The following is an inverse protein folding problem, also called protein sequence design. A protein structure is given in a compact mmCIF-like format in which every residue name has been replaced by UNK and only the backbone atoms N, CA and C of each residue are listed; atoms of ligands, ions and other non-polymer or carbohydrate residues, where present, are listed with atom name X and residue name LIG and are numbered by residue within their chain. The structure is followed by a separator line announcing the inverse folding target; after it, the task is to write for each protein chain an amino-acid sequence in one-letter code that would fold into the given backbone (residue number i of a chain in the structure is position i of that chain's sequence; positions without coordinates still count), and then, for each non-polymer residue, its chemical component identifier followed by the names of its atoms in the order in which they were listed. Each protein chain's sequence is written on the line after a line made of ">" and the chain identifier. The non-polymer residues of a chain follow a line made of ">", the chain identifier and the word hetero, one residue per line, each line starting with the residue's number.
data_IF_200043693747
#
_entry.id   IF_200043693747
#
_cell.length_a   1.000
_cell.length_b   1.000
_cell.length_c   1.000
_cell.angle_alpha   90.00
_cell.angle_beta   90.00
_cell.angle_gamma   90.00
#
_symmetry.space_group_name_H-M   'P 1'
#
loop_
_entity.id
_entity.type
_entity.pdbx_description
1 polymer ?
#
# COMPACT_ATOMS: atom_id res chain seq x y z
N UNK A 1 -3.47 7.27 -6.95
CA UNK A 1 -4.01 7.24 -8.28
C UNK A 1 -2.66 7.25 -8.81
N UNK A 2 -2.44 6.42 -9.90
CA UNK A 2 -1.46 6.06 -10.81
C UNK A 2 -0.67 7.46 -11.08
N UNK A 3 0.28 7.68 -10.75
CA UNK A 3 1.33 8.47 -11.50
C UNK A 3 1.21 8.99 -13.14
N UNK A 4 1.47 9.47 -13.87
CA UNK A 4 1.79 9.81 -15.25
C UNK A 4 2.42 8.71 -15.70
N UNK A 5 3.75 8.80 -15.02
CA UNK A 5 4.94 7.49 -15.62
C UNK A 5 4.18 6.26 -15.71
N UNK A 6 3.77 5.95 -15.16
CA UNK A 6 2.81 4.80 -14.71
C UNK A 6 1.47 4.29 -15.88
N UNK A 7 1.01 5.38 -16.59
CA UNK A 7 -0.39 4.82 -17.31
C UNK A 7 -0.08 3.90 -18.07
N UNK A 8 0.97 4.01 -19.13
CA UNK A 8 1.08 2.95 -19.90
C UNK A 8 1.37 1.40 -19.39
N UNK A 9 2.01 1.28 -18.53
CA UNK A 9 2.16 -0.10 -17.18
C UNK A 9 1.10 -0.78 -17.33
N UNK A 10 0.09 0.10 -16.31
CA UNK A 10 -1.11 -0.37 -15.94
C UNK A 10 -2.16 -0.80 -17.26
N UNK A 11 -2.01 -0.23 -18.08
CA UNK A 11 -2.59 -0.41 -19.31
C UNK A 11 -2.27 -1.82 -20.03
N UNK A 12 -1.14 -2.35 -19.90
CA UNK A 12 -0.62 -3.35 -20.63
C UNK A 12 -1.22 -4.31 -20.19
N UNK A 13 -1.04 -5.65 -21.26
CA UNK A 13 -1.41 -6.53 -21.42
C UNK A 13 -0.63 -7.72 -20.33
N UNK A 14 0.82 -6.90 -20.11
CA UNK A 14 1.53 -7.92 -19.48
C UNK A 14 1.05 -7.71 -17.70
N UNK A 15 0.52 -6.37 -17.66
CA UNK A 15 0.37 -5.56 -16.19
C UNK A 15 -0.98 -6.72 -15.57
N UNK A 16 -1.99 -6.57 -16.12
CA UNK A 16 -3.72 -6.98 -16.17
C UNK A 16 -3.66 -9.17 -16.33
N UNK A 17 -2.83 -9.12 -17.26
CA UNK A 17 -2.76 -10.64 -17.01
C UNK A 17 -1.64 -11.27 -15.25
N UNK A 18 -0.86 -10.66 -14.99
CA UNK A 18 -0.32 -10.59 -13.73
C UNK A 18 -1.16 -10.47 -12.84
N UNK A 19 -1.84 -9.66 -12.71
CA UNK A 19 -2.69 -8.34 -11.67
C UNK A 19 -3.85 -9.73 -11.89
N UNK A 20 -4.79 -10.37 -12.48
CA UNK A 20 -5.54 -11.63 -12.55
C UNK A 20 -4.96 -12.60 -11.97
N UNK A 21 -3.81 -13.16 -12.42
CA UNK A 21 -3.22 -14.31 -11.80
C UNK A 21 -2.96 -13.77 -10.34
N UNK A 22 -2.63 -13.27 -9.73
CA UNK A 22 -2.29 -12.58 -8.49
C UNK A 22 -3.83 -12.34 -7.51
N UNK A 23 -4.72 -11.84 -8.24
CA UNK A 23 -6.15 -12.11 -7.96
C UNK A 23 -6.91 -13.56 -7.61
N UNK A 24 -6.50 -14.03 -8.04
CA UNK A 24 -7.16 -15.17 -8.25
C UNK A 24 -5.96 -16.24 -7.56
N UNK A 25 -4.90 -16.17 -7.24
CA UNK A 25 -3.92 -16.95 -6.29
C UNK A 25 -4.65 -16.30 -5.04
N UNK A 26 -4.73 -15.22 -4.53
CA UNK A 26 -5.48 -14.82 -3.37
C UNK A 26 -6.46 -14.75 -3.07
N UNK A 27 -7.38 -15.59 -4.27
CA UNK A 27 -8.76 -16.14 -3.84
C UNK A 27 -9.74 -15.31 -4.07
N UNK A 28 -9.43 -14.06 -4.66
CA UNK A 28 -9.76 -12.64 -4.76
C UNK A 28 -10.48 -11.89 -3.21
N UNK A 29 -9.53 -11.89 -2.01
CA UNK A 29 -9.44 -12.00 -0.46
C UNK A 29 -8.44 -11.18 -0.37
N UNK A 30 -8.44 -10.18 0.62
CA UNK A 30 -7.50 -9.14 1.21
C UNK A 30 -6.92 -10.26 2.04
N UNK A 31 -5.43 -10.08 1.71
CA UNK A 31 -4.27 -10.99 2.33
C UNK A 31 -4.05 -10.25 3.68
N UNK A 32 -3.85 -9.25 3.96
CA UNK A 32 -3.88 -8.32 5.10
C UNK A 32 -4.87 -9.20 6.05
N UNK A 33 -6.35 -9.11 5.48
CA UNK A 33 -7.68 -8.93 6.67
C UNK A 33 -7.06 -10.73 6.69
N UNK A 34 -6.78 -11.60 6.08
CA UNK A 34 -6.71 -12.80 6.18
C UNK A 34 -6.23 -13.27 7.30
N UNK A 35 -4.71 -12.84 7.17
CA UNK A 35 -3.74 -12.57 8.21
C UNK A 35 -4.01 -12.51 9.57
N UNK A 36 -4.66 -11.75 9.50
CA UNK A 36 -5.80 -10.88 11.12
C UNK A 36 -6.72 -11.90 11.27
N UNK A 37 -7.24 -12.85 10.66
CA UNK A 37 -8.24 -14.01 11.24
C UNK A 37 -9.14 -13.45 10.40
N UNK A 38 -10.08 -12.17 9.41
CA UNK A 38 -10.98 -11.64 8.61
C UNK A 38 -11.25 -11.99 7.27
N UNK A 39 -12.22 -12.34 6.87
CA UNK A 39 -12.21 -12.86 5.34
C UNK A 39 -13.06 -11.33 4.99
N UNK A 40 -12.41 -10.87 3.79
CA UNK A 40 -12.84 -9.41 3.29
C UNK A 40 -12.43 -9.26 2.07
N UNK A 41 -13.36 -9.31 0.62
CA UNK A 41 -13.18 -9.20 -0.48
C UNK A 41 -12.06 -7.99 -0.83
N UNK A 42 -10.96 -8.93 -1.48
CA UNK A 42 -9.89 -7.64 -2.26
C UNK A 42 -10.74 -7.36 -3.34
N UNK A 43 -10.16 -5.61 -3.17
CA UNK A 43 -10.66 -4.61 -4.51
C UNK A 43 -9.68 -4.80 -5.41
N UNK A 44 -8.42 -4.62 -4.95
CA UNK A 44 -6.79 -4.51 -5.63
C UNK A 44 -6.22 -5.03 -5.81
N UNK A 45 -4.86 -5.03 -6.66
CA UNK A 45 -3.67 -5.40 -6.58
C UNK A 45 -2.82 -4.51 -6.36
N UNK A 46 -1.81 -4.47 -5.14
CA UNK A 46 -0.57 -3.65 -4.71
C UNK A 46 0.52 -3.81 -4.81
N UNK A 47 1.47 -2.98 -5.24
CA UNK A 47 2.84 -3.63 -5.46
C UNK A 47 3.26 -2.99 -4.10
N UNK A 48 4.19 -4.02 -3.57
CA UNK A 48 4.68 -4.27 -2.03
C UNK A 48 5.83 -3.67 -1.90
N UNK A 49 6.72 -3.46 -3.64
CA UNK A 49 7.61 -2.68 -3.79
C UNK A 49 7.08 -0.96 -4.56
N UNK A 50 7.04 -0.02 -4.31
CA UNK A 50 6.69 1.16 -4.47
C UNK A 50 7.21 1.28 -5.90
N UNK A 51 6.97 1.16 -7.04
CA UNK A 51 6.59 1.85 -8.61
C UNK A 51 7.29 2.93 -8.44
N UNK A 52 8.42 3.23 -9.10
CA UNK A 52 9.02 4.69 -9.24
C UNK A 52 9.21 4.45 -11.29
N UNK A 53 9.34 5.54 -11.92
CA UNK A 53 10.22 5.66 -12.86
C UNK A 53 11.42 4.96 -13.43
N UNK A 54 12.37 4.92 -12.47
CA UNK A 54 13.14 4.28 -12.37
C UNK A 54 13.39 2.31 -12.67
N UNK A 55 12.10 2.13 -11.92
CA UNK A 55 12.23 0.62 -11.36
C UNK A 55 10.90 -0.20 -12.26
N UNK A 56 10.16 0.22 -12.97
CA UNK A 56 8.99 0.48 -13.40
C UNK A 56 9.23 -0.87 -14.62
N UNK A 57 10.07 -0.58 -15.52
CA UNK A 57 10.38 -1.63 -16.67
C UNK A 57 11.45 -2.60 -16.01
N UNK A 58 11.55 -2.72 -14.52
CA UNK A 58 12.24 -3.86 -14.08
C UNK A 58 11.34 -4.78 -13.79
N UNK A 59 10.66 -6.59 -14.53
CA UNK A 59 10.33 -7.12 -14.37
C UNK A 59 10.07 -7.74 -13.16
N UNK A 60 11.26 -8.05 -12.32
CA UNK A 60 11.19 -8.74 -10.57
C UNK A 60 10.50 -7.91 -10.25
N UNK A 61 10.47 -6.42 -10.17
CA UNK A 61 9.58 -5.59 -9.31
C UNK A 61 8.05 -5.46 -9.66
N UNK A 62 8.01 -5.05 -11.03
CA UNK A 62 7.06 -4.31 -11.12
C UNK A 62 5.86 -5.82 -12.09
N UNK A 63 6.13 -6.98 -12.17
CA UNK A 63 5.29 -8.28 -12.70
C UNK A 63 5.83 -9.33 -11.99
N UNK A 64 6.35 -9.39 -11.11
CA UNK A 64 6.67 -10.13 -10.28
C UNK A 64 5.37 -10.70 -9.36
N UNK A 65 4.39 -11.57 -9.10
CA UNK A 65 3.87 -12.32 -8.27
C UNK A 65 4.03 -12.18 -7.04
N UNK A 66 5.46 -12.47 -6.78
CA UNK A 66 5.97 -12.51 -5.23
C UNK A 66 5.92 -10.97 -4.75
N UNK A 67 5.85 -10.08 -4.88
CA UNK A 67 5.98 -8.32 -4.96
C UNK A 67 4.71 -7.52 -4.86
N UNK A 68 3.66 -8.48 -5.14
CA UNK A 68 1.99 -8.51 -5.38
C UNK A 68 1.52 -8.77 -4.35
N UNK A 69 0.29 -8.20 -3.71
CA UNK A 69 -0.68 -8.70 -3.01
C UNK A 69 -2.21 -8.33 -3.16
N UNK A 70 -3.63 -9.01 -3.32
CA UNK A 70 -4.39 -8.54 -3.48
C UNK A 70 -5.06 -7.79 -1.91
N UNK A 71 -6.18 -6.58 -2.18
CA UNK A 71 -5.96 -5.80 -0.54
C UNK A 71 -7.35 -5.49 -1.31
N UNK A 72 -7.83 -4.98 0.46
CA UNK A 72 -9.22 -4.50 0.29
C UNK A 72 -8.90 -2.65 0.44
N UNK A 73 -9.66 -1.83 0.19
CA UNK A 73 -9.80 -0.58 0.08
C UNK A 73 -9.16 -0.10 1.37
N UNK A 74 -9.14 0.06 2.60
CA UNK A 74 -8.80 0.29 3.85
C UNK A 74 -7.00 -0.54 3.45
N UNK A 75 -6.62 -1.75 3.64
CA UNK A 75 -5.49 -2.33 4.03
C UNK A 75 -4.83 -1.64 2.54
N UNK A 76 -5.19 -1.09 1.42
CA UNK A 76 -4.49 -0.61 0.32
C UNK A 76 -4.10 0.68 0.68
N UNK A 77 -4.64 1.61 1.46
CA UNK A 77 -4.96 2.86 1.82
C UNK A 77 -3.65 3.01 2.91
N UNK A 78 -4.06 2.34 3.73
CA UNK A 78 -3.23 1.84 4.97
C UNK A 78 -1.59 1.86 4.34
N UNK A 79 -1.24 0.88 3.21
CA UNK A 79 0.21 0.81 2.49
C UNK A 79 0.62 1.81 2.10
N UNK A 80 -0.18 2.11 1.03
CA UNK A 80 0.05 3.65 0.62
C UNK A 80 0.63 5.02 1.69
N UNK A 81 -0.31 5.09 2.69
CA UNK A 81 -0.07 5.97 3.63
C UNK A 81 1.10 5.99 4.30
N UNK A 82 1.37 4.82 4.96
CA UNK A 82 2.35 4.02 5.57
C UNK A 82 2.30 4.82 6.91
N UNK A 83 2.74 4.95 8.37
CA UNK A 83 2.76 4.96 9.64
C UNK A 83 2.28 7.15 9.47
N UNK A 84 2.11 7.69 8.58
CA UNK A 84 1.95 9.06 8.94
C UNK A 84 1.07 9.38 10.29
N UNK A 85 1.16 9.65 11.14
CA UNK A 85 0.79 9.98 12.96
C UNK A 85 -0.23 11.20 12.47
N UNK A 86 -1.04 11.51 12.30
CA UNK A 86 -2.07 12.55 11.98
C UNK A 86 -2.21 13.72 12.45
N UNK A 87 -0.46 13.83 13.40
CA UNK A 87 -0.12 14.74 14.07
C UNK A 87 1.54 14.82 13.35
N UNK A 88 1.65 16.78 13.08
CA UNK A 88 2.96 17.10 12.60
C UNK A 88 4.05 16.28 13.68
N UNK A 89 5.14 16.06 12.94
CA UNK A 89 6.23 15.72 13.74
C UNK A 89 6.42 17.49 14.77
N UNK A 90 6.70 16.97 16.05
CA UNK A 90 7.05 17.61 17.23
C UNK A 90 5.11 18.06 18.14
N UNK A 91 4.66 17.14 17.79
CA UNK A 91 3.09 17.14 17.91
C UNK A 91 2.79 15.68 18.75
N UNK A 92 2.24 15.87 20.18
CA UNK A 92 1.43 14.17 21.16
C UNK A 92 0.11 14.59 21.13
N UNK A 93 -0.65 13.42 22.14
CA UNK A 93 -1.89 13.77 22.81
C UNK A 93 -1.41 13.67 23.98
N UNK A 94 -1.88 14.54 25.02
CA UNK A 94 -1.78 14.18 26.81
C UNK A 94 -3.03 13.35 27.20
N UNK A 95 -2.85 12.66 28.37
CA UNK A 95 -4.14 12.16 28.65
C UNK A 95 -5.10 12.46 28.54
N UNK A 96 -5.69 13.57 28.23
CA UNK A 96 -7.18 14.00 28.28
C UNK A 96 -7.32 14.23 26.66
N UNK A 97 -6.36 13.62 25.95
CA UNK A 97 -6.60 13.65 24.51
C UNK A 97 -6.45 15.08 23.72
N UNK A 98 -5.78 16.21 24.40
CA UNK A 98 -5.31 17.48 24.07
C UNK A 98 -4.22 17.25 23.01
N UNK A 99 -4.48 18.62 21.95
CA UNK A 99 -3.00 18.41 21.24
C UNK A 99 -1.75 19.17 21.94
N UNK A 100 -0.52 17.94 22.27
CA UNK A 100 0.77 19.27 22.95
C UNK A 100 1.66 19.26 21.78
N UNK A 101 2.53 20.28 22.56
CA UNK A 101 4.06 20.64 21.13
C UNK A 101 4.91 19.19 22.84
N UNK A 102 5.78 18.42 21.99
CA UNK A 102 6.59 17.77 22.26
C UNK A 102 7.86 18.56 21.98
N UNK A 103 8.27 19.45 22.81
CA UNK A 103 9.53 20.35 22.73
C UNK A 103 10.30 19.62 23.44
N UNK A 104 11.49 18.98 23.10
CA UNK A 104 12.63 19.06 24.15
C UNK A 104 13.22 19.98 25.14
N UNK A 105 13.58 19.30 26.34
CA UNK A 105 13.56 20.56 27.08
C UNK A 105 15.01 21.10 26.82
N UNK A 106 14.99 22.46 26.55
CA UNK A 106 16.27 23.14 26.32
C UNK A 106 16.88 23.23 27.31
N UNK A 107 18.35 22.39 27.60
CA UNK A 107 19.50 21.99 28.00
C UNK A 107 20.06 23.46 28.68
#
# INVERSE_FOLDING_TARGET
>A
MAQPFAKRFYKSKQWQHVRDYVFKRDNGLCQDCLQAGRITPGLEVHHLVTLTAVNIDDADISLNPDRLVTLCYDCHKKRHQGNRSALTEGYRFDADGNIIEDTPPIK
#
